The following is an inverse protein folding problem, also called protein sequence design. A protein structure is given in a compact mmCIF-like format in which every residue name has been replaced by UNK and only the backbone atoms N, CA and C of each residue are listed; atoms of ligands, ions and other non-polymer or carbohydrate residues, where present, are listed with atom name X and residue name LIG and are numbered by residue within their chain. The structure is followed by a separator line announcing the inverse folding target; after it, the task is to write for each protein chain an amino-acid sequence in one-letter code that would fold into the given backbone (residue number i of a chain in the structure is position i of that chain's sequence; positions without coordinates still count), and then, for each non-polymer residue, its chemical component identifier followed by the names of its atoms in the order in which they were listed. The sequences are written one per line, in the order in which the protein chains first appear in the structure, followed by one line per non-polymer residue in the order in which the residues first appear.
data_IF_191061502703
#
_entry.id   IF_191061502703
#
_cell.length_a   1.000
_cell.length_b   1.000
_cell.length_c   1.000
_cell.angle_alpha   90.00
_cell.angle_beta   90.00
_cell.angle_gamma   90.00
#
_symmetry.space_group_name_H-M   'P 1'
#
loop_
_entity.id
_entity.type
_entity.pdbx_description
1 polymer ?
#
# COMPACT_ATOMS: atom_id res chain seq x y z
N UNK A 1 -26.33 -18.07 6.15
CA UNK A 1 -26.18 -16.65 6.44
C UNK A 1 -25.59 -16.01 5.42
N UNK A 2 -26.45 -14.73 4.48
CA UNK A 2 -26.39 -13.67 3.43
C UNK A 2 -24.49 -13.36 3.78
N UNK A 3 -24.07 -13.16 5.08
CA UNK A 3 -22.81 -12.16 5.56
C UNK A 3 -21.77 -13.50 5.10
N UNK A 4 -22.04 -14.72 5.57
CA UNK A 4 -21.15 -15.57 5.76
C UNK A 4 -20.86 -16.05 3.63
N UNK A 5 -21.80 -16.05 3.68
CA UNK A 5 -21.74 -15.92 1.66
C UNK A 5 -21.42 -15.06 1.02
N UNK A 6 -21.32 -13.74 1.38
CA UNK A 6 -20.91 -12.49 0.73
C UNK A 6 -19.46 -12.49 1.35
N UNK A 7 -18.96 -12.99 2.81
CA UNK A 7 -17.50 -13.22 2.93
C UNK A 7 -16.85 -14.76 2.13
N UNK A 8 -17.04 -15.42 1.53
CA UNK A 8 -16.52 -16.51 1.51
C UNK A 8 -16.65 -16.15 -0.36
N UNK A 9 -17.61 -15.37 -0.56
CA UNK A 9 -17.40 -15.02 -2.46
C UNK A 9 -16.38 -13.89 -2.71
N UNK A 10 -16.37 -13.17 -1.38
CA UNK A 10 -15.01 -12.06 -1.13
C UNK A 10 -13.61 -12.53 -1.15
N UNK A 11 -13.86 -13.41 -0.23
CA UNK A 11 -12.62 -13.99 -0.09
C UNK A 11 -12.01 -14.73 -1.01
N UNK A 12 -12.62 -15.40 -2.05
CA UNK A 12 -12.43 -16.28 -2.97
C UNK A 12 -12.10 -15.07 -4.26
N UNK A 13 -12.63 -14.27 -4.54
CA UNK A 13 -12.15 -13.38 -5.45
C UNK A 13 -10.54 -12.69 -4.69
N UNK A 14 -10.73 -12.39 -3.46
CA UNK A 14 -9.41 -11.72 -3.56
C UNK A 14 -8.00 -12.77 -3.26
N UNK A 15 -8.62 -14.25 -3.41
CA UNK A 15 -7.25 -15.26 -3.88
C UNK A 15 -7.23 -15.53 -5.13
N UNK A 16 -7.86 -15.44 -6.00
CA UNK A 16 -7.94 -15.22 -7.44
C UNK A 16 -7.32 -14.55 -7.80
N UNK A 17 -7.24 -13.05 -7.40
CA UNK A 17 -7.27 -11.74 -7.38
C UNK A 17 -5.38 -11.88 -7.53
N UNK A 18 -4.56 -12.53 -5.92
CA UNK A 18 -3.77 -12.81 -5.75
C UNK A 18 -2.79 -13.75 -6.88
N UNK A 19 -3.63 -14.57 -7.21
CA UNK A 19 -3.00 -16.09 -7.45
C UNK A 19 -2.95 -15.35 -9.32
N UNK A 20 -3.67 -14.76 -9.93
CA UNK A 20 -4.01 -14.16 -11.22
C UNK A 20 -2.38 -13.10 -10.94
N UNK A 21 -1.70 -12.42 -10.10
CA UNK A 21 -1.10 -11.15 -10.03
C UNK A 21 0.45 -12.41 -10.01
N UNK A 22 0.19 -13.12 -9.03
CA UNK A 22 1.76 -13.80 -9.30
C UNK A 22 1.87 -14.74 -10.98
N UNK A 23 0.98 -15.05 -11.59
CA UNK A 23 1.06 -15.48 -13.10
C UNK A 23 1.12 -14.59 -13.43
N UNK A 24 1.65 -13.17 -13.36
CA UNK A 24 1.57 -12.33 -14.27
C UNK A 24 0.49 -11.29 -14.89
N UNK A 25 -0.35 -11.31 -14.25
CA UNK A 25 -1.76 -10.71 -14.48
C UNK A 25 -1.60 -9.19 -14.60
N UNK A 26 -0.84 -8.17 -14.99
CA UNK A 26 -1.10 -7.06 -14.85
C UNK A 26 -2.55 -5.82 -14.30
N UNK A 27 -3.65 -6.40 -14.31
CA UNK A 27 -4.73 -6.13 -13.81
C UNK A 27 -5.01 -6.05 -12.94
N UNK A 28 -4.33 -7.49 -12.84
CA UNK A 28 -4.57 -7.59 -11.33
C UNK A 28 -4.04 -7.24 -9.72
N UNK A 29 -2.73 -7.03 -10.31
CA UNK A 29 -1.89 -6.27 -9.80
C UNK A 29 -2.03 -4.86 -9.66
N UNK A 30 -2.86 -4.25 -10.45
CA UNK A 30 -3.30 -2.69 -10.84
C UNK A 30 -4.67 -3.04 -9.21
N UNK A 31 -5.34 -3.60 -9.30
CA UNK A 31 -6.63 -3.97 -8.69
C UNK A 31 -5.93 -4.46 -7.27
N UNK A 32 -4.83 -4.93 -7.14
CA UNK A 32 -4.57 -5.25 -5.50
C UNK A 32 -3.94 -3.77 -4.96
N UNK A 33 -3.09 -3.25 -6.05
CA UNK A 33 -2.82 -1.68 -5.49
C UNK A 33 -3.63 -0.30 -4.78
N UNK A 34 -5.01 -0.35 -5.85
CA UNK A 34 -6.03 0.24 -5.51
C UNK A 34 -6.75 -0.25 -4.20
N UNK A 35 -7.01 -1.99 -4.23
CA UNK A 35 -7.83 -2.01 -2.82
C UNK A 35 -6.51 -1.51 -1.62
N UNK A 36 -5.48 -1.99 -1.41
CA UNK A 36 -4.36 -1.28 -0.32
C UNK A 36 -4.73 -0.16 -0.44
N UNK A 37 -4.33 0.87 -1.30
CA UNK A 37 -4.44 2.43 -0.82
C UNK A 37 -6.16 2.54 -0.42
N UNK A 38 -7.02 1.80 -1.25
CA UNK A 38 -8.84 2.15 -0.11
C UNK A 38 -8.83 1.54 1.05
N UNK A 39 -8.16 0.28 1.42
CA UNK A 39 -8.06 -0.08 2.85
C UNK A 39 -7.61 0.72 4.09
N UNK A 40 -6.47 0.93 3.86
CA UNK A 40 -5.46 1.69 4.18
C UNK A 40 -6.20 3.16 4.61
N UNK A 41 -6.86 3.83 3.39
CA UNK A 41 -7.40 4.98 3.59
C UNK A 41 -8.43 4.60 4.97
N UNK A 42 -9.47 4.10 4.13
CA UNK A 42 -10.69 3.07 5.26
C UNK A 42 -10.43 3.03 6.56
N UNK A 43 -9.07 2.12 6.85
CA UNK A 43 -8.50 1.74 8.23
C UNK A 43 -8.28 3.52 9.29
N UNK A 44 -7.50 4.28 8.42
CA UNK A 44 -7.44 5.28 9.51
C UNK A 44 -8.55 5.90 9.80
N UNK A 45 -9.69 6.30 9.30
CA UNK A 45 -10.70 6.96 9.21
C UNK A 45 -11.43 6.21 10.41
N UNK A 46 -11.59 4.97 10.24
CA UNK A 46 -12.59 3.92 10.85
C UNK A 46 -12.22 3.90 12.69
N UNK A 47 -13.46 3.89 12.84
CA UNK A 47 -13.47 3.87 14.33
C UNK A 47 -12.75 2.38 14.92
N UNK A 48 -12.20 2.39 15.83
CA UNK A 48 -11.89 1.49 16.17
C UNK A 48 -12.59 -0.04 16.97
N UNK A 49 -13.45 1.01 17.36
CA UNK A 49 -14.82 0.19 18.13
C UNK A 49 -15.40 -0.68 17.44
N UNK A 50 -15.30 -0.92 16.13
CA UNK A 50 -15.72 -1.31 15.13
C UNK A 50 -14.53 -2.74 14.57
N UNK A 51 -14.07 -3.55 15.77
CA UNK A 51 -13.09 -3.97 15.89
C UNK A 51 -13.30 -5.02 15.40
N UNK A 52 -13.82 -6.16 14.89
CA UNK A 52 -14.26 -7.13 13.65
C UNK A 52 -14.12 -6.91 12.46
N UNK A 53 -14.77 -5.67 12.16
CA UNK A 53 -14.67 -5.01 10.53
C UNK A 53 -13.31 -4.29 10.12
N UNK A 54 -12.99 -3.68 11.58
CA UNK A 54 -11.23 -3.18 11.39
C UNK A 54 -10.09 -4.26 11.16
N UNK A 55 -10.44 -5.26 11.90
CA UNK A 55 -9.56 -6.64 12.00
C UNK A 55 -9.59 -7.60 10.62
N UNK A 56 -11.19 -7.30 9.61
CA UNK A 56 -10.83 -8.09 8.63
C UNK A 56 -10.49 -7.37 7.68
N UNK A 57 -10.57 -5.75 7.36
CA UNK A 57 -10.04 -5.03 6.57
C UNK A 57 -8.58 -4.81 6.42
N UNK A 58 -8.00 -5.03 7.94
CA UNK A 58 -6.21 -5.04 8.00
C UNK A 58 -6.00 -6.24 7.65
N UNK A 59 -6.23 -7.46 7.61
CA UNK A 59 -6.02 -8.79 7.32
C UNK A 59 -6.12 -8.74 5.18
N UNK A 60 -7.05 -8.33 5.31
CA UNK A 60 -6.91 -7.75 3.48
C UNK A 60 -5.78 -7.36 3.44
N UNK A 61 -6.16 -5.95 3.48
CA UNK A 61 -4.83 -5.09 3.44
C UNK A 61 -3.88 -5.80 3.37
N UNK A 62 -3.07 -6.48 4.63
CA UNK A 62 -1.81 -7.35 4.86
C UNK A 62 -1.44 -8.31 3.62
N UNK A 63 -2.64 -8.87 3.50
CA UNK A 63 -2.73 -10.04 2.37
C UNK A 63 -2.65 -9.12 1.19
N UNK A 64 -3.02 -8.18 0.64
CA UNK A 64 -3.03 -7.44 -0.62
C UNK A 64 -1.51 -7.09 -0.49
N UNK A 65 -0.68 -6.40 0.38
CA UNK A 65 0.95 -5.66 0.75
C UNK A 65 1.75 -7.12 0.61
N UNK A 66 1.30 -8.33 0.84
CA UNK A 66 2.68 -9.36 0.96
C UNK A 66 2.25 -10.06 -0.71
N UNK A 67 1.28 -9.86 -1.50
CA UNK A 67 0.90 -10.81 -2.88
C UNK A 67 1.84 -9.26 -3.78
N UNK A 68 1.69 -8.33 -3.27
CA UNK A 68 1.87 -6.85 -4.49
C UNK A 68 3.63 -6.84 -4.02
N UNK A 69 3.64 -6.86 -2.85
CA UNK A 69 5.78 -7.13 -2.51
C UNK A 69 6.66 -8.15 -3.23
N UNK A 70 5.63 -8.95 -3.66
CA UNK A 70 6.33 -10.10 -5.11
C UNK A 70 5.63 -9.45 -6.59
N UNK A 71 5.00 -8.58 -6.69
CA UNK A 71 4.53 -9.14 -7.89
C UNK A 71 4.60 -7.37 -8.64
N UNK A 72 4.63 -6.40 -7.69
CA UNK A 72 4.48 -5.25 -8.31
C UNK A 72 5.65 -4.73 -9.19
N UNK A 73 6.77 -5.44 -9.55
CA UNK A 73 8.00 -5.16 -10.58
C UNK A 73 7.38 -6.07 -11.80
N UNK A 74 6.29 -6.54 -11.79
CA UNK A 74 5.53 -7.22 -12.87
C UNK A 74 4.92 -5.96 -13.94
N UNK A 75 4.54 -5.14 -13.37
CA UNK A 75 4.00 -3.96 -13.99
C UNK A 75 5.12 -2.62 -14.36
N UNK A 76 5.25 -2.11 -15.45
CA UNK A 76 5.57 -0.71 -16.09
C UNK A 76 4.65 0.37 -15.55
N UNK A 77 3.51 0.46 -15.50
CA UNK A 77 2.80 1.64 -15.01
C UNK A 77 3.43 2.41 -13.77
N UNK A 78 3.29 3.37 -13.57
CA UNK A 78 3.91 4.29 -13.31
C UNK A 78 3.12 4.95 -11.60
N UNK A 79 1.34 4.62 -12.32
CA UNK A 79 0.11 5.03 -11.55
C UNK A 79 0.31 3.93 -11.06
N UNK A 80 0.12 2.40 -11.27
CA UNK A 80 0.10 1.79 -10.41
C UNK A 80 1.74 1.32 -8.91
N UNK A 81 2.56 1.56 -10.03
CA UNK A 81 3.75 1.83 -8.76
C UNK A 81 3.32 3.06 -7.49
N UNK A 82 3.37 4.23 -7.92
CA UNK A 82 2.96 5.05 -6.65
C UNK A 82 1.95 4.83 -5.84
N UNK A 83 0.95 4.43 -6.20
CA UNK A 83 -0.48 3.48 -5.64
C UNK A 83 0.08 3.11 -4.87
N UNK A 84 0.92 1.98 -5.05
CA UNK A 84 1.51 0.75 -4.03
C UNK A 84 2.30 1.71 -2.94
N UNK A 85 3.36 2.65 -3.43
CA UNK A 85 3.90 3.30 -2.87
C UNK A 85 3.78 4.01 -1.91
N UNK A 86 2.27 4.51 -2.20
CA UNK A 86 1.48 5.30 -0.97
C UNK A 86 0.78 4.21 0.12
N UNK A 87 0.51 3.41 -0.78
CA UNK A 87 -0.29 2.00 0.34
C UNK A 87 0.21 1.49 1.42
N UNK A 88 1.77 1.07 0.64
CA UNK A 88 2.70 0.67 1.66
C UNK A 88 3.55 1.82 2.79
N UNK A 89 3.80 2.71 2.52
CA UNK A 89 4.48 3.87 2.86
C UNK A 89 3.16 4.51 4.52
N UNK A 90 2.18 4.27 4.39
CA UNK A 90 1.18 4.71 5.24
C UNK A 90 1.20 3.52 6.09
N UNK A 91 0.84 2.42 5.34
CA UNK A 91 0.58 1.03 6.34
C UNK A 91 1.84 1.31 7.08
N UNK A 92 2.68 1.37 7.17
CA UNK A 92 4.22 1.51 7.83
C UNK A 92 4.32 2.37 8.81
N UNK A 93 3.18 3.45 8.48
CA UNK A 93 3.08 4.72 9.21
C UNK A 93 2.10 4.42 10.33
N UNK A 94 1.10 4.31 9.76
CA UNK A 94 0.26 3.37 10.70
C UNK A 94 0.84 2.43 11.64
N UNK A 95 1.63 1.53 11.41
CA UNK A 95 1.74 0.55 11.79
C UNK A 95 0.93 -0.84 11.72
N UNK A 96 0.48 -0.80 10.64
CA UNK A 96 -0.43 -2.34 9.94
C UNK A 96 0.46 -2.97 9.35
N UNK A 97 1.68 -2.53 8.43
CA UNK A 97 2.35 -3.96 8.29
C UNK A 97 4.22 -3.29 9.09
N UNK A 98 5.05 -4.64 8.66
CA UNK A 98 6.29 -4.07 9.20
C UNK A 98 7.36 -2.82 8.67
N UNK A 99 7.52 -2.34 8.87
CA UNK A 99 7.82 -1.18 8.52
C UNK A 99 9.82 -1.84 7.43
N UNK A 100 10.17 -2.54 8.47
CA UNK A 100 11.41 -3.47 8.03
C UNK A 100 11.51 -4.23 6.73
N UNK A 101 10.23 -4.80 6.53
CA UNK A 101 10.20 -5.72 5.64
C UNK A 101 9.15 -4.88 4.54
N UNK A 102 8.82 -3.92 4.51
CA UNK A 102 8.28 -3.59 3.16
C UNK A 102 8.88 -1.95 2.53
N UNK A 103 9.19 -0.95 3.67
CA UNK A 103 9.34 0.52 3.97
C UNK A 103 10.15 0.40 2.32
N UNK A 104 11.77 -0.42 2.21
CA UNK A 104 12.79 -0.24 1.62
C UNK A 104 12.46 -0.25 0.05
N UNK A 105 11.35 -1.03 -0.30
CA UNK A 105 11.04 -1.11 -1.45
C UNK A 105 10.19 -0.37 -1.92
N UNK A 106 8.81 -0.01 -1.20
CA UNK A 106 8.26 1.24 -1.57
C UNK A 106 8.78 2.43 -1.66
N UNK A 107 9.87 2.56 -0.91
CA UNK A 107 10.71 4.02 -1.01
C UNK A 107 11.72 3.96 -2.53
N UNK A 108 12.19 2.75 -2.67
CA UNK A 108 13.03 2.74 -3.69
C UNK A 108 11.93 2.92 -5.32
N UNK A 109 10.20 2.03 -5.17
CA UNK A 109 9.58 2.10 -6.27
C UNK A 109 9.96 3.30 -6.50
N UNK A 110 8.92 4.56 -5.20
CA UNK A 110 8.46 5.84 -5.49
C UNK A 110 9.68 6.32 -6.09
N UNK A 111 11.00 6.46 -5.88
CA UNK A 111 12.07 6.75 -5.92
C UNK A 111 12.24 6.78 -7.77
N UNK A 112 12.70 5.78 -7.89
CA UNK A 112 12.31 5.23 -9.52
C UNK A 112 11.63 6.04 -10.14
N UNK A 113 9.92 6.26 -9.71
CA UNK A 113 8.36 6.41 -10.62
C UNK A 113 8.66 8.19 -10.27
N UNK A 114 9.36 9.01 -9.40
CA UNK A 114 9.26 10.06 -9.33
C UNK A 114 10.76 10.14 -10.56
N UNK A 115 11.59 10.01 -10.81
CA UNK A 115 13.35 10.68 -11.62
C UNK A 115 12.37 10.22 -13.19
N UNK A 116 11.56 9.11 -13.36
CA UNK A 116 10.33 8.88 -14.49
C UNK A 116 9.50 9.94 -14.53
N UNK A 117 8.58 10.38 -13.93
CA UNK A 117 8.03 11.06 -13.53
C UNK A 117 8.11 12.42 -14.80
N UNK A 118 8.95 13.19 -13.70
CA UNK A 118 10.05 14.33 -13.83
C UNK A 118 10.24 14.29 -15.23
N UNK A 119 10.84 13.16 -15.67
CA UNK A 119 11.60 12.94 -17.25
C UNK A 119 10.09 13.13 -17.97
N UNK A 120 9.44 12.63 -17.78
CA UNK A 120 8.09 12.08 -19.21
C UNK A 120 7.52 13.09 -18.88
N UNK A 121 6.88 13.72 -18.32
CA UNK A 121 6.24 15.39 -17.88
C UNK A 121 4.54 14.18 -17.84
N UNK A 122 4.55 13.63 -17.09
CA UNK A 122 2.82 12.04 -16.93
C UNK A 122 1.57 13.09 -16.67
N UNK A 123 0.78 12.19 -17.13
CA UNK A 123 -0.53 12.80 -16.99
C UNK A 123 -1.09 13.36 -15.82
N UNK A 124 -2.40 13.51 -15.81
CA UNK A 124 -3.14 13.76 -14.24
C UNK A 124 -2.81 13.23 -13.06
N UNK A 125 -3.52 11.71 -13.76
CA UNK A 125 -3.66 10.46 -12.82
C UNK A 125 -2.49 10.09 -12.53
N UNK A 126 -1.34 10.32 -13.18
CA UNK A 126 0.01 10.01 -12.14
C UNK A 126 0.58 11.20 -11.34
N UNK A 127 0.48 12.21 -11.84
CA UNK A 127 0.53 13.20 -11.25
C UNK A 127 -0.06 13.38 -10.07
N UNK A 128 -1.05 13.22 -9.71
CA UNK A 128 -2.14 12.95 -8.66
C UNK A 128 -1.59 11.68 -7.54
N UNK A 129 -1.45 10.71 -8.36
CA UNK A 129 -0.80 9.27 -7.58
C UNK A 129 0.55 9.96 -6.82
N UNK A 130 1.52 10.70 -7.74
CA UNK A 130 2.51 10.98 -7.77
C UNK A 130 2.54 12.21 -6.13
N UNK A 131 1.55 13.31 -6.10
CA UNK A 131 1.43 13.78 -5.05
C UNK A 131 0.89 13.53 -3.48
N UNK A 132 0.25 12.16 -3.76
CA UNK A 132 -0.27 11.72 -2.58
C UNK A 132 0.28 10.60 -1.93
N UNK A 133 1.35 9.80 -2.92
CA UNK A 133 2.25 9.16 -2.49
C UNK A 133 4.11 9.90 -1.73
N UNK A 134 3.83 10.78 -2.36
CA UNK A 134 5.01 12.01 -1.82
C UNK A 134 4.67 12.16 -0.57
N UNK A 135 3.63 12.45 0.23
CA UNK A 135 2.88 12.88 1.38
C UNK A 135 3.05 12.02 2.20
N UNK A 136 3.67 10.70 2.15
CA UNK A 136 3.60 9.49 3.04
C UNK A 136 5.33 9.47 2.87
N UNK A 137 5.87 9.30 2.24
CA UNK A 137 6.91 9.09 1.39
C UNK A 137 7.61 10.31 2.83
N UNK A 138 7.33 11.55 2.53
CA UNK A 138 8.17 12.79 3.88
C UNK A 138 7.71 12.09 4.89
N UNK A 139 6.34 12.12 5.48
CA UNK A 139 6.39 11.31 6.57
C UNK A 139 6.81 10.20 7.23
N UNK A 140 6.95 9.29 6.65
CA UNK A 140 7.75 8.16 6.76
C UNK A 140 9.79 8.40 6.73
N UNK A 141 9.99 9.36 6.28
CA UNK A 141 11.56 9.72 6.25
C UNK A 141 11.17 10.80 7.35
N UNK A 142 10.10 11.82 7.86
CA UNK A 142 10.80 12.60 9.07
C UNK A 142 10.50 11.60 10.21
N UNK A 143 9.90 10.71 10.62
CA UNK A 143 9.66 9.99 11.73
C UNK A 143 10.85 9.22 11.75
N UNK A 144 11.27 8.42 10.75
CA UNK A 144 12.74 7.93 10.86
C UNK A 144 13.84 8.50 11.35
N UNK A 145 13.98 9.74 10.49
CA UNK A 145 14.89 10.75 11.12
C UNK A 145 14.51 11.15 12.40
N UNK A 146 13.64 11.83 12.49
CA UNK A 146 13.48 12.05 14.21
C UNK A 146 13.68 11.01 15.03
N UNK A 147 13.14 10.15 15.35
CA UNK A 147 13.74 8.64 15.72
C UNK A 147 15.34 8.35 16.03
N UNK A 148 15.67 8.20 15.06
CA UNK A 148 17.11 8.46 14.60
C UNK A 148 17.94 9.65 15.88
N UNK A 149 17.45 10.61 14.96
CA UNK A 149 18.17 11.52 15.85
C UNK A 149 17.95 12.30 17.41
N UNK A 150 17.27 11.75 18.12
CA UNK A 150 16.53 12.13 19.17
C UNK A 150 17.21 10.75 19.65
N UNK A 151 17.93 9.59 19.40
CA UNK A 151 18.29 8.45 19.88
C UNK A 151 17.20 7.74 20.40
N UNK A 152 16.09 8.16 20.59
CA UNK A 152 14.82 7.16 20.73
C UNK A 152 13.97 7.76 22.13
N UNK A 153 14.44 8.79 22.50
CA UNK A 153 14.07 9.17 23.46
C UNK A 153 12.36 9.93 24.06
N UNK A 154 12.16 10.24 22.77
CA UNK A 154 10.54 10.73 22.79
C UNK A 154 9.79 9.46 22.61
N UNK A 155 10.45 7.96 22.09
CA UNK A 155 10.03 6.70 22.26
C UNK A 155 10.01 5.89 23.58
N UNK A 156 11.19 6.36 23.79
CA UNK A 156 11.53 5.13 25.00
C UNK A 156 10.41 5.53 26.18
#
# INVERSE_FOLDING_TARGET
DIIAQYNAIYAECFKNAGEAAHDGDVKAVKALALFAAGAVDTLEVMDQALYEIFARIREMYKAAVSVLNDTIDNTDSQFVKLIYAYAVLKGCRMKLIQTEKYASKAEEIFEKATDKHVADKSGVAVSAAYITAYSEYIRNRDYQDYGRSNGGVLWS
#
